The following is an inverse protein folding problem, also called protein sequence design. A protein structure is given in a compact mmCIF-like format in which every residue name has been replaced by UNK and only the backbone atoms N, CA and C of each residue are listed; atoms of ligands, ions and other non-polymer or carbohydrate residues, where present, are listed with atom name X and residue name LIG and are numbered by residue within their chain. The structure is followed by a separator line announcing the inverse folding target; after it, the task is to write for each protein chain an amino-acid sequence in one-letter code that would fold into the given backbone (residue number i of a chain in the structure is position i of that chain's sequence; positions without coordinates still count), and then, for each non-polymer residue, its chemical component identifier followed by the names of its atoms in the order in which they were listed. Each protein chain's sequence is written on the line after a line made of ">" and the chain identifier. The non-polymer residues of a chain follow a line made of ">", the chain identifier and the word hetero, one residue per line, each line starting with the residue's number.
data_IF_644793198473
#
_entry.id   IF_644793198473
#
_cell.length_a   1.000
_cell.length_b   1.000
_cell.length_c   1.000
_cell.angle_alpha   90.00
_cell.angle_beta   90.00
_cell.angle_gamma   90.00
#
_symmetry.space_group_name_H-M   'P 1'
#
loop_
_entity.id
_entity.type
_entity.pdbx_description
1 polymer ?
#
# COMPACT_ATOMS: atom_id res chain seq x y z
N UNK A 1 0.39 -1.99 -23.13
CA UNK A 1 1.29 -1.97 -21.72
C UNK A 1 1.71 -3.04 -21.21
N UNK A 2 2.66 -4.00 -20.68
CA UNK A 2 3.35 -4.90 -20.62
C UNK A 2 4.02 -4.98 -18.82
N UNK A 3 3.59 -5.84 -18.36
CA UNK A 3 3.99 -6.31 -16.97
C UNK A 3 5.43 -6.55 -16.64
N UNK A 4 6.02 -6.65 -18.01
CA UNK A 4 7.90 -6.69 -17.94
C UNK A 4 8.61 -5.63 -17.63
N UNK A 5 7.84 -4.15 -17.82
CA UNK A 5 8.55 -3.09 -17.98
C UNK A 5 7.95 -1.97 -16.65
N UNK A 6 8.90 -0.93 -16.55
CA UNK A 6 8.30 -0.01 -15.25
C UNK A 6 7.04 0.61 -15.86
N UNK A 7 6.20 0.88 -15.53
CA UNK A 7 5.07 1.88 -15.95
C UNK A 7 5.28 3.37 -16.08
N UNK A 8 6.53 3.81 -15.22
CA UNK A 8 7.60 4.53 -16.07
C UNK A 8 8.14 4.94 -17.55
N UNK A 9 9.06 3.95 -17.73
CA UNK A 9 9.52 3.74 -18.89
C UNK A 9 8.35 3.36 -20.46
N UNK A 10 7.18 2.85 -19.95
CA UNK A 10 6.06 2.78 -21.10
C UNK A 10 5.31 3.98 -20.80
N UNK A 11 5.08 4.93 -20.18
CA UNK A 11 4.25 5.96 -20.28
C UNK A 11 5.26 7.51 -21.15
N UNK A 12 6.92 6.76 -20.97
CA UNK A 12 7.62 7.91 -21.22
C UNK A 12 7.53 7.37 -23.04
N UNK A 13 7.20 6.01 -23.52
CA UNK A 13 7.36 5.92 -24.91
C UNK A 13 5.88 5.90 -25.41
N UNK A 14 5.22 5.82 -24.40
CA UNK A 14 3.41 6.23 -25.13
C UNK A 14 3.72 8.20 -25.43
N UNK A 15 4.41 9.03 -24.48
CA UNK A 15 4.28 10.06 -24.99
C UNK A 15 5.31 10.63 -26.12
N UNK A 16 6.12 9.58 -26.57
CA UNK A 16 7.01 9.58 -27.66
C UNK A 16 6.20 9.68 -28.58
N UNK A 17 5.07 8.60 -28.61
CA UNK A 17 4.42 8.61 -30.21
C UNK A 17 3.71 9.76 -30.18
N UNK A 18 2.94 10.17 -29.12
CA UNK A 18 1.53 11.08 -28.85
C UNK A 18 2.50 12.60 -29.87
N UNK A 19 4.03 12.17 -29.41
CA UNK A 19 5.11 13.60 -29.96
C UNK A 19 5.25 13.43 -31.62
N UNK A 20 5.41 12.43 -31.80
CA UNK A 20 5.47 11.97 -33.65
C UNK A 20 4.13 12.19 -34.41
N UNK A 21 3.10 11.91 -33.51
CA UNK A 21 2.06 11.52 -34.81
C UNK A 21 1.39 13.68 -34.19
N UNK A 22 1.76 14.34 -33.28
CA UNK A 22 1.84 15.94 -33.69
C UNK A 22 3.07 16.28 -34.33
N UNK A 23 3.74 16.19 -34.49
CA UNK A 23 5.03 16.54 -35.67
C UNK A 23 4.21 15.79 -37.07
N UNK A 24 3.68 14.51 -36.98
CA UNK A 24 3.05 14.58 -38.19
C UNK A 24 1.38 15.23 -38.65
N UNK A 25 1.52 16.42 -38.17
CA UNK A 25 0.61 17.47 -38.11
C UNK A 25 -0.75 16.84 -37.95
N UNK A 26 -1.00 15.39 -36.95
CA UNK A 26 -1.92 15.14 -36.20
C UNK A 26 -2.55 15.54 -34.75
N UNK A 27 -3.57 16.11 -34.48
CA UNK A 27 -3.80 16.73 -33.30
C UNK A 27 -4.86 15.23 -32.49
N UNK A 28 -4.07 14.54 -31.42
CA UNK A 28 -4.99 13.95 -30.95
C UNK A 28 -5.63 14.51 -29.56
N UNK A 29 -7.14 14.22 -29.37
CA UNK A 29 -7.40 14.81 -27.60
C UNK A 29 -7.19 14.82 -26.87
N UNK A 30 -7.07 15.59 -25.55
CA UNK A 30 -6.41 15.07 -24.59
C UNK A 30 -7.30 14.00 -23.65
N UNK A 31 -8.61 14.10 -23.91
CA UNK A 31 -9.54 13.17 -23.66
C UNK A 31 -9.21 11.80 -23.86
N UNK A 32 -8.71 11.70 -25.68
CA UNK A 32 -8.61 10.54 -26.12
C UNK A 32 -6.86 9.71 -25.40
N UNK A 33 -6.04 10.59 -25.59
CA UNK A 33 -4.55 10.35 -24.98
C UNK A 33 -5.22 9.90 -23.48
N UNK A 34 -6.05 10.11 -22.38
CA UNK A 34 -6.15 9.75 -20.98
C UNK A 34 -6.38 8.56 -21.33
N UNK A 35 -7.78 8.44 -22.17
CA UNK A 35 -8.59 7.08 -22.06
C UNK A 35 -7.89 6.39 -22.95
N UNK A 36 -6.82 6.20 -23.64
CA UNK A 36 -5.92 5.32 -24.42
C UNK A 36 -4.97 5.19 -23.02
N UNK A 37 -4.30 5.68 -22.42
CA UNK A 37 -3.55 5.32 -21.32
C UNK A 37 -3.60 4.70 -20.47
N UNK A 38 -4.99 4.92 -19.55
CA UNK A 38 -5.92 4.50 -18.91
C UNK A 38 -6.61 2.67 -19.68
N UNK A 39 -6.73 2.70 -20.82
CA UNK A 39 -6.95 1.46 -21.24
C UNK A 39 -5.79 0.56 -21.80
N UNK A 40 -5.15 1.03 -22.32
CA UNK A 40 -3.44 0.27 -22.23
C UNK A 40 -3.12 -0.03 -21.04
N UNK A 41 -3.26 -0.12 -19.70
CA UNK A 41 -2.71 -0.24 -18.42
C UNK A 41 -2.75 -2.09 -18.20
N UNK A 42 -1.38 -2.82 -17.97
CA UNK A 42 -1.80 -3.71 -17.65
C UNK A 42 -2.65 -4.57 -16.82
N UNK A 43 -3.05 -5.62 -16.82
CA UNK A 43 -4.33 -6.25 -16.01
C UNK A 43 -3.71 -5.96 -14.76
N UNK A 44 -2.33 -6.27 -14.20
CA UNK A 44 -1.75 -6.29 -12.59
C UNK A 44 -2.70 -4.72 -12.30
N UNK A 45 -2.74 -3.68 -13.32
CA UNK A 45 -3.57 -2.32 -12.69
C UNK A 45 -4.76 -2.49 -12.86
N UNK A 46 -5.72 -3.32 -12.65
CA UNK A 46 -6.95 -3.59 -12.82
C UNK A 46 -7.55 -2.49 -11.71
N UNK A 47 -7.34 -2.85 -11.22
CA UNK A 47 -7.60 -2.03 -9.67
C UNK A 47 -7.80 -0.68 -9.73
N UNK A 48 -6.48 0.26 -10.16
CA UNK A 48 -6.42 1.02 -10.43
C UNK A 48 -6.88 1.99 -11.36
N UNK A 49 -7.01 0.92 -12.61
CA UNK A 49 -7.90 1.13 -13.97
C UNK A 49 -9.23 1.20 -13.26
N UNK A 50 -9.84 0.90 -12.81
CA UNK A 50 -11.03 0.87 -11.88
C UNK A 50 -11.51 2.18 -10.53
N UNK A 51 -10.72 2.48 -10.32
CA UNK A 51 -10.59 3.69 -9.48
C UNK A 51 -10.49 5.15 -10.66
N UNK A 52 -9.36 4.88 -11.82
CA UNK A 52 -9.55 5.82 -12.20
C UNK A 52 -11.07 5.96 -13.12
N UNK A 53 -11.62 5.03 -13.38
CA UNK A 53 -13.27 4.95 -14.68
C UNK A 53 -13.89 5.98 -13.35
N UNK A 54 -13.66 5.38 -12.13
CA UNK A 54 -15.12 6.13 -11.16
C UNK A 54 -15.07 7.79 -10.48
N UNK A 55 -13.81 8.14 -11.35
CA UNK A 55 -13.46 8.83 -10.60
C UNK A 55 -14.44 10.07 -11.79
N UNK A 56 -15.10 11.37 -10.94
CA UNK A 56 -16.29 12.11 -11.46
C UNK A 56 -15.37 13.25 -11.73
N UNK A 57 -14.21 13.06 -12.07
CA UNK A 57 -13.30 14.11 -11.94
C UNK A 57 -12.57 14.52 -13.15
N UNK A 58 -12.89 15.61 -14.36
CA UNK A 58 -11.80 15.81 -15.31
C UNK A 58 -10.58 15.97 -14.80
N UNK A 59 -9.88 14.55 -15.69
CA UNK A 59 -8.24 14.91 -15.35
C UNK A 59 -7.24 15.30 -16.55
N UNK A 60 -6.71 15.95 -16.45
CA UNK A 60 -5.59 15.84 -17.60
C UNK A 60 -4.66 14.94 -17.85
N UNK A 61 -3.52 14.43 -18.85
CA UNK A 61 -2.70 13.92 -19.49
C UNK A 61 -1.77 14.16 -18.02
N UNK A 62 -0.85 15.03 -17.72
CA UNK A 62 -0.10 15.45 -16.79
C UNK A 62 -0.55 14.83 -15.50
N UNK A 63 -1.58 14.62 -14.83
CA UNK A 63 -2.66 14.55 -13.74
C UNK A 63 -2.63 13.05 -13.59
N UNK A 64 -2.50 12.31 -15.16
CA UNK A 64 -2.76 10.82 -15.11
C UNK A 64 -1.76 10.32 -14.64
N UNK A 65 0.03 11.11 -15.34
CA UNK A 65 1.05 10.50 -15.22
C UNK A 65 1.57 10.72 -13.94
N UNK A 66 1.30 11.93 -13.42
CA UNK A 66 1.57 12.00 -11.32
C UNK A 66 1.35 10.92 -10.63
N UNK A 67 0.10 10.46 -11.18
CA UNK A 67 -0.59 8.90 -10.21
C UNK A 67 -0.46 7.93 -10.38
N UNK A 68 0.11 7.62 -11.94
CA UNK A 68 0.85 6.46 -12.38
C UNK A 68 2.27 6.85 -11.47
N UNK A 69 2.62 7.61 -11.63
CA UNK A 69 4.32 7.15 -10.74
C UNK A 69 3.83 7.08 -9.26
N UNK A 70 2.94 7.87 -8.76
CA UNK A 70 2.56 7.27 -7.04
C UNK A 70 2.34 6.01 -7.14
N UNK A 71 1.65 5.09 -7.58
CA UNK A 71 0.76 4.08 -7.31
C UNK A 71 1.82 2.81 -8.05
N UNK A 72 2.87 3.39 -8.30
CA UNK A 72 4.26 2.36 -8.96
C UNK A 72 4.70 2.19 -7.81
N UNK A 73 5.24 3.64 -7.18
CA UNK A 73 5.68 3.04 -5.99
C UNK A 73 5.14 2.99 -5.01
N UNK A 74 4.09 2.90 -5.17
CA UNK A 74 3.24 2.64 -3.71
C UNK A 74 3.31 0.92 -3.91
N UNK A 75 2.89 0.23 -4.50
CA UNK A 75 2.98 -1.13 -5.73
C UNK A 75 4.11 -1.71 -4.99
N UNK A 76 5.90 -0.66 -5.03
CA UNK A 76 7.01 -1.13 -5.29
C UNK A 76 7.17 -1.42 -3.45
N UNK A 77 6.54 -0.23 -2.89
CA UNK A 77 6.72 -0.13 -1.10
C UNK A 77 6.23 -1.10 -0.92
N UNK A 78 4.74 -1.51 -1.00
CA UNK A 78 4.28 -2.88 -0.52
C UNK A 78 4.91 -4.30 -0.83
N UNK A 79 5.66 -4.61 -1.83
CA UNK A 79 6.31 -5.51 -2.09
C UNK A 79 7.54 -5.63 -1.25
N UNK A 80 7.90 -4.59 -0.87
CA UNK A 80 9.31 -4.42 0.07
C UNK A 80 8.67 -4.81 1.65
N UNK A 81 7.41 -4.25 2.37
CA UNK A 81 6.70 -3.83 3.33
C UNK A 81 6.20 -5.59 3.67
N UNK A 82 5.35 -6.30 2.58
CA UNK A 82 5.22 -7.72 2.52
C UNK A 82 6.62 -9.18 2.81
N UNK A 83 7.53 -8.47 2.50
CA UNK A 83 9.22 -8.88 2.75
C UNK A 83 9.43 -9.49 4.09
N UNK A 84 9.30 -7.99 4.89
CA UNK A 84 9.31 -8.00 6.16
C UNK A 84 8.74 -8.50 6.94
N UNK A 85 6.89 -8.60 6.64
CA UNK A 85 6.16 -9.25 7.49
C UNK A 85 6.42 -11.10 7.83
N UNK A 86 7.29 -11.58 6.82
CA UNK A 86 7.03 -12.89 6.81
C UNK A 86 8.44 -13.49 7.99
N UNK A 87 9.12 -12.26 8.75
CA UNK A 87 9.98 -12.79 9.60
C UNK A 87 9.46 -12.22 10.75
N UNK A 88 8.22 -12.41 11.05
CA UNK A 88 7.27 -11.75 12.82
C UNK A 88 7.31 -13.27 13.09
N UNK A 89 8.85 -13.57 13.63
CA UNK A 89 9.16 -14.28 14.95
C UNK A 89 8.43 -13.78 16.21
N UNK A 90 6.89 -14.33 16.23
CA UNK A 90 6.27 -14.24 17.41
C UNK A 90 7.01 -15.47 18.89
N UNK A 91 7.79 -14.67 19.72
CA UNK A 91 7.80 -15.57 20.87
C UNK A 91 6.77 -15.40 21.42
N UNK A 92 6.29 -16.63 21.98
CA UNK A 92 5.49 -16.67 22.87
C UNK A 92 6.18 -17.12 24.22
N UNK A 93 5.75 -16.27 25.42
CA UNK A 93 5.91 -16.27 26.76
C UNK A 93 5.01 -16.95 27.32
N UNK A 94 4.36 -18.33 27.64
CA UNK A 94 3.67 -18.41 28.68
C UNK A 94 3.51 -18.07 29.75
N UNK A 95 2.87 -17.32 30.23
CA UNK A 95 2.68 -16.59 31.34
C UNK A 95 2.11 -17.85 32.21
N UNK A 96 2.95 -18.75 33.09
CA UNK A 96 2.12 -19.04 33.77
C UNK A 96 1.65 -18.76 35.14
N UNK A 97 0.16 -18.61 34.66
CA UNK A 97 -1.22 -17.83 35.75
C UNK A 97 -1.01 -19.24 36.71
N UNK A 98 -0.53 -18.76 37.76
CA UNK A 98 -0.63 -19.21 39.34
C UNK A 98 -1.98 -19.09 39.15
N UNK A 99 -2.72 -20.59 39.40
CA UNK A 99 -4.39 -20.08 40.46
C UNK A 99 -4.60 -19.43 41.26
N UNK A 100 -5.34 -18.64 41.81
CA UNK A 100 -5.37 -17.81 42.95
C UNK A 100 -6.26 -18.64 43.61
N UNK A 101 -6.33 -19.25 44.65
CA UNK A 101 -7.22 -20.02 45.49
C UNK A 101 -7.40 -19.15 46.20
N UNK A 102 -9.18 -18.95 46.83
CA UNK A 102 -10.11 -18.19 47.59
C UNK A 102 -9.25 -19.15 49.15
N UNK A 103 -9.34 -17.61 50.30
CA UNK A 103 -9.83 -18.28 51.30
C UNK A 103 -8.34 -18.09 51.84
N UNK A 104 -8.21 -17.25 53.20
CA UNK A 104 -8.14 -17.47 54.60
C UNK A 104 -8.16 -16.59 55.74
N UNK A 105 -8.95 -16.36 56.47
CA UNK A 105 -9.69 -16.35 57.60
C UNK A 105 -8.34 -15.14 58.24
N UNK A 106 -8.35 -13.83 58.85
CA UNK A 106 -7.38 -13.62 59.79
C UNK A 106 -6.86 -14.00 61.11
N UNK A 107 -5.55 -14.98 61.64
CA UNK A 107 -5.67 -14.96 62.92
C UNK A 107 -4.36 -14.41 63.39
N UNK A 108 -4.57 -13.11 64.22
CA UNK A 108 -3.21 -12.52 64.82
C UNK A 108 -2.86 -13.28 65.82
N UNK A 109 -1.36 -13.43 65.88
CA UNK A 109 -0.61 -13.61 66.82
C UNK A 109 -0.28 -12.59 67.93
N UNK A 110 -0.58 -13.01 69.20
CA UNK A 110 -0.10 -11.57 69.90
C UNK A 110 1.37 -11.59 70.69
N UNK A 111 2.16 -10.60 70.40
CA UNK A 111 3.87 -10.65 70.62
C UNK A 111 3.80 -10.06 72.74
N UNK A 112 4.77 -10.93 73.08
CA UNK A 112 5.04 -11.07 74.18
C UNK A 112 5.60 -9.86 74.68
N UNK A 113 5.38 -9.34 75.78
CA UNK A 113 6.21 -7.97 76.46
C UNK A 113 7.64 -8.63 76.97
N UNK A 114 9.13 -7.40 76.48
CA UNK A 114 10.03 -7.59 76.94
C UNK A 114 10.29 -6.58 78.07
N UNK A 115 10.84 -6.93 79.23
CA UNK A 115 11.24 -5.93 80.45
C UNK A 115 12.30 -4.80 79.73
N UNK A 116 11.74 -3.64 80.37
CA UNK A 116 12.96 -2.86 81.33
C UNK A 116 12.12 -1.51 81.57
#
# INVERSE_FOLDING_TARGET
>A
MVDSKTMISQVQEFQLILHDIHAEGMVLGESFQVATLIEKLPPIWKDFKNYLKHKRKEMKLENLIVRLRIEEDNRQSEKKAGNYHQEAKANVVEQDVLPLYPGNCRQEPSVPLRDE
#
